data_IF_537728627566
#
_entry.id   IF_537728627566
#
_cell.length_a   1.000
_cell.length_b   1.000
_cell.length_c   1.000
_cell.angle_alpha   90.00
_cell.angle_beta   90.00
_cell.angle_gamma   90.00
#
_symmetry.space_group_name_H-M   'P 1'
#
loop_
_entity.id
_entity.type
_entity.pdbx_description
1 polymer ?
#
# COMPACT_ATOMS: atom_id res chain seq x y z
N UNK A 1 -20.12 -31.07 50.33
CA UNK A 1 -19.11 -31.76 49.82
C UNK A 1 -17.77 -31.06 49.61
N UNK A 2 -17.51 -32.18 49.89
CA UNK A 2 -15.28 -31.97 49.77
C UNK A 2 -15.05 -31.69 48.34
N UNK A 3 -13.88 -31.02 48.20
CA UNK A 3 -12.53 -31.22 47.63
C UNK A 3 -12.95 -31.68 46.36
N UNK A 4 -12.01 -31.53 44.62
CA UNK A 4 -10.78 -32.12 44.70
C UNK A 4 -11.04 -31.35 42.95
N UNK A 5 -9.75 -30.94 42.41
CA UNK A 5 -8.69 -31.30 41.73
C UNK A 5 -7.86 -30.35 41.16
N UNK A 6 -6.20 -30.38 41.36
CA UNK A 6 -5.39 -29.81 40.49
C UNK A 6 -4.81 -31.06 39.54
N UNK A 7 -4.27 -30.80 38.42
CA UNK A 7 -3.46 -29.42 37.87
C UNK A 7 -3.24 -28.76 36.41
N UNK A 8 -2.53 -28.19 36.16
CA UNK A 8 -2.48 -27.98 34.51
C UNK A 8 -1.28 -26.87 34.50
N UNK A 9 -0.28 -27.62 34.06
CA UNK A 9 1.39 -26.74 33.51
C UNK A 9 0.96 -25.58 32.66
N UNK A 10 1.11 -24.71 32.83
CA UNK A 10 0.61 -23.03 32.02
C UNK A 10 2.22 -22.59 31.50
N UNK A 11 2.83 -23.08 30.52
CA UNK A 11 4.10 -22.06 30.19
C UNK A 11 4.47 -20.47 29.79
N UNK A 12 5.42 -20.60 31.01
CA UNK A 12 5.98 -19.14 30.99
C UNK A 12 6.87 -18.91 29.69
N UNK A 13 6.19 -18.51 28.63
CA UNK A 13 7.24 -17.88 27.57
C UNK A 13 7.06 -16.26 27.54
N UNK A 14 8.40 -16.05 27.85
CA UNK A 14 8.27 -14.66 27.65
C UNK A 14 8.16 -13.82 26.50
N UNK A 15 7.77 -13.06 26.50
CA UNK A 15 7.14 -12.20 25.34
C UNK A 15 7.76 -11.00 25.73
N UNK A 16 9.31 -10.78 25.97
CA UNK A 16 9.80 -9.41 25.46
C UNK A 16 10.08 -9.08 24.11
N UNK A 17 8.75 -9.35 23.74
CA UNK A 17 8.81 -8.34 21.97
C UNK A 17 9.37 -6.44 22.32
N UNK A 18 9.91 -6.23 22.43
CA UNK A 18 10.61 -4.37 23.10
C UNK A 18 9.61 -4.44 21.54
N UNK A 19 9.06 -3.35 22.20
CA UNK A 19 8.09 -2.75 20.85
C UNK A 19 8.73 -1.88 20.18
N UNK A 20 9.28 -1.69 19.30
CA UNK A 20 10.40 -0.82 18.47
C UNK A 20 9.24 -0.16 17.78
N UNK A 21 8.68 1.23 18.27
CA UNK A 21 8.08 1.80 17.89
C UNK A 21 8.63 2.82 16.65
N UNK A 22 8.23 1.92 15.71
CA UNK A 22 8.18 3.05 14.18
C UNK A 22 6.95 3.26 13.82
N UNK A 23 6.99 4.76 14.86
CA UNK A 23 5.97 5.36 14.04
C UNK A 23 6.06 6.06 12.36
N UNK A 24 5.89 5.30 11.15
CA UNK A 24 6.51 5.83 9.91
C UNK A 24 5.08 5.28 9.20
N UNK A 25 3.95 6.49 9.45
CA UNK A 25 2.94 6.26 8.38
C UNK A 25 2.90 5.17 7.41
N UNK A 26 2.04 4.20 7.53
CA UNK A 26 1.36 3.08 7.25
C UNK A 26 1.04 3.29 5.31
N UNK A 27 1.14 4.12 4.86
CA UNK A 27 1.84 4.56 3.56
C UNK A 27 1.76 3.12 2.48
N UNK A 28 1.03 2.22 2.45
CA UNK A 28 1.23 0.99 1.96
C UNK A 28 1.70 1.23 0.83
N UNK A 29 3.77 1.04 0.43
CA UNK A 29 3.81 0.78 -0.72
C UNK A 29 3.81 -0.21 -1.27
N UNK A 30 3.17 -0.87 -2.40
CA UNK A 30 3.64 -1.87 -3.55
C UNK A 30 4.88 -1.65 -3.98
N UNK A 31 5.49 -2.48 -3.41
CA UNK A 31 6.86 -2.82 -4.09
C UNK A 31 7.02 -2.65 -5.46
N UNK A 32 8.12 -1.80 -6.25
CA UNK A 32 8.35 -1.50 -7.52
C UNK A 32 9.03 -2.59 -8.19
N UNK A 33 7.60 -3.51 -8.58
CA UNK A 33 7.99 -4.58 -9.33
C UNK A 33 8.08 -4.31 -10.37
N UNK A 34 8.93 -4.21 -11.58
CA UNK A 34 9.49 -4.12 -13.24
C UNK A 34 9.09 -5.32 -13.64
N UNK A 35 7.86 -5.10 -14.03
CA UNK A 35 6.85 -5.87 -15.49
C UNK A 35 7.17 -5.47 -16.44
N UNK A 36 7.75 -6.86 -17.21
CA UNK A 36 7.92 -7.10 -18.49
C UNK A 36 6.94 -7.26 -19.48
N UNK A 37 5.87 -6.57 -20.70
CA UNK A 37 5.37 -6.90 -21.27
C UNK A 37 5.68 -6.98 -22.56
N UNK A 38 5.39 -8.40 -23.20
CA UNK A 38 5.31 -8.96 -23.99
C UNK A 38 5.02 -7.93 -25.43
N UNK A 39 4.02 -7.71 -25.15
CA UNK A 39 3.59 -6.35 -26.44
C UNK A 39 3.59 -4.99 -25.54
N UNK A 40 3.72 -4.01 -26.80
CA UNK A 40 3.95 -2.56 -26.47
C UNK A 40 3.05 -2.45 -24.88
N UNK A 41 3.41 -1.99 -24.75
CA UNK A 41 2.20 -0.99 -23.01
C UNK A 41 1.23 -0.14 -24.10
N UNK A 42 -0.11 -0.06 -24.12
CA UNK A 42 -0.84 1.25 -25.01
C UNK A 42 -0.88 2.43 -23.83
N UNK A 43 -0.95 3.60 -24.77
CA UNK A 43 -0.59 5.01 -23.58
C UNK A 43 -1.69 4.83 -22.50
N UNK A 44 -3.16 4.67 -22.80
CA UNK A 44 -4.04 4.71 -22.32
C UNK A 44 -3.81 3.62 -20.68
N UNK A 45 -3.36 3.05 -20.76
CA UNK A 45 -2.78 2.29 -19.53
C UNK A 45 -1.40 3.04 -18.95
N UNK A 46 -1.22 4.07 -19.30
CA UNK A 46 0.23 4.76 -19.01
C UNK A 46 -0.23 5.70 -18.09
N UNK A 47 0.78 5.78 -16.75
CA UNK A 47 0.35 7.28 -15.41
C UNK A 47 1.16 8.50 -16.37
N UNK A 48 0.68 9.42 -16.35
CA UNK A 48 0.96 10.60 -17.16
C UNK A 48 2.58 11.00 -16.08
N UNK A 49 1.98 10.73 -14.69
CA UNK A 49 3.16 11.15 -14.04
C UNK A 49 4.96 10.37 -14.15
N UNK A 50 4.52 9.17 -13.93
CA UNK A 50 5.44 8.05 -13.78
C UNK A 50 5.78 7.67 -15.02
N UNK A 51 5.36 7.36 -15.95
CA UNK A 51 5.16 6.54 -16.99
C UNK A 51 5.39 5.28 -17.17
N UNK A 52 4.65 5.09 -16.29
CA UNK A 52 4.82 3.55 -16.07
C UNK A 52 3.00 2.71 -16.09
N UNK A 53 3.33 1.46 -16.10
CA UNK A 53 1.70 0.95 -16.22
C UNK A 53 0.89 1.16 -14.68
N UNK A 54 -0.38 1.87 -15.10
CA UNK A 54 -1.12 2.40 -14.01
C UNK A 54 -1.43 1.05 -12.83
N UNK A 55 -0.72 1.72 -11.70
CA UNK A 55 -0.91 1.23 -10.49
C UNK A 55 -2.23 1.40 -9.68
N UNK A 56 -3.60 0.82 -9.54
CA UNK A 56 -4.72 1.07 -8.29
C UNK A 56 -5.25 2.48 -9.58
N UNK A 57 -5.65 2.53 -10.65
CA UNK A 57 -5.84 3.67 -11.44
C UNK A 57 -6.87 4.81 -10.48
N UNK A 58 -6.55 5.74 -10.61
CA UNK A 58 -8.37 6.23 -10.29
C UNK A 58 -8.19 7.23 -11.87
N UNK A 59 -9.69 7.56 -12.21
CA UNK A 59 -10.59 7.87 -13.10
C UNK A 59 -10.98 9.25 -12.84
N UNK A 60 -10.49 10.56 -13.56
CA UNK A 60 -11.24 11.91 -13.46
C UNK A 60 -12.32 11.74 -13.84
N UNK A 61 -13.51 11.99 -12.94
CA UNK A 61 -14.64 11.74 -13.83
C UNK A 61 -15.45 12.94 -14.52
N UNK A 62 -14.54 14.11 -15.05
CA UNK A 62 -15.17 14.85 -15.98
C UNK A 62 -14.19 14.73 -17.46
N UNK A 63 -13.20 14.12 -17.13
CA UNK A 63 -12.88 14.39 -18.68
C UNK A 63 -11.93 12.84 -18.88
N UNK A 64 -12.13 11.67 -17.97
CA UNK A 64 -12.24 10.22 -17.95
C UNK A 64 -10.41 9.98 -17.86
N UNK A 65 -9.58 10.97 -17.78
CA UNK A 65 -7.89 10.92 -17.47
C UNK A 65 -7.95 9.90 -16.08
N UNK A 66 -6.78 9.21 -16.51
CA UNK A 66 -6.07 8.12 -15.47
C UNK A 66 -5.11 8.76 -14.74
N UNK A 67 -4.78 8.13 -13.74
CA UNK A 67 -3.17 8.36 -12.68
C UNK A 67 -3.19 7.08 -11.69
N UNK A 68 -2.15 7.05 -11.32
CA UNK A 68 -2.02 6.30 -10.23
C UNK A 68 -2.66 6.83 -8.97
N UNK A 69 -2.94 6.18 -8.03
CA UNK A 69 -3.23 6.59 -6.91
C UNK A 69 -2.03 7.10 -5.81
N UNK A 70 -1.14 7.08 -6.22
CA UNK A 70 0.28 7.27 -5.59
C UNK A 70 0.74 8.62 -6.35
N UNK A 71 0.17 8.78 -7.64
CA UNK A 71 0.77 10.15 -8.22
C UNK A 71 0.17 11.33 -7.85
N UNK A 72 -1.63 10.85 -7.67
CA UNK A 72 -2.83 11.56 -7.36
C UNK A 72 -2.16 13.31 -6.91
N UNK A 73 -1.54 12.71 -5.77
CA UNK A 73 -1.22 14.04 -4.78
C UNK A 73 -0.61 15.14 -5.72
N UNK A 74 0.63 14.31 -6.59
CA UNK A 74 1.49 14.93 -7.34
C UNK A 74 0.88 15.79 -8.35
N UNK A 75 0.21 15.32 -9.20
CA UNK A 75 -0.64 15.84 -10.14
C UNK A 75 -1.49 17.05 -9.40
N UNK A 76 -2.34 17.06 -8.79
CA UNK A 76 -3.32 18.16 -7.84
C UNK A 76 -2.73 19.32 -7.32
N UNK A 77 -0.90 18.51 -7.49
CA UNK A 77 0.15 20.27 -7.03
C UNK A 77 0.28 20.89 -8.23
N UNK A 78 0.06 20.72 -9.61
CA UNK A 78 1.13 20.63 -10.50
C UNK A 78 -0.33 22.54 -10.76
N UNK A 79 -1.60 21.68 -10.50
CA UNK A 79 -2.65 22.64 -10.86
C UNK A 79 -3.16 24.34 -10.76
N UNK A 80 -2.06 25.19 -9.72
CA UNK A 80 -2.02 26.46 -9.91
C UNK A 80 -0.47 27.29 -9.97
N UNK A 81 0.05 26.61 -11.70
CA UNK A 81 0.72 27.67 -11.68
C UNK A 81 0.66 27.53 -13.64
N UNK A 82 -0.64 28.30 -14.18
CA UNK A 82 -0.97 28.94 -15.31
C UNK A 82 -2.16 29.74 -15.31
#
# INVERSE_FOLDING_TARGET
MPERISPGLGNRLGSDLSLLSGTSSANGRTADIDIAFIEPLQKKYECPICVRVLRYPVQFETCGHRCCSSCLPELLRYDTDT
#
